data_IF_572053912352
#
_entry.id   IF_572053912352
#
_cell.length_a   1.000
_cell.length_b   1.000
_cell.length_c   1.000
_cell.angle_alpha   90.00
_cell.angle_beta   90.00
_cell.angle_gamma   90.00
#
_symmetry.space_group_name_H-M   'P 1'
#
loop_
_entity.id
_entity.type
_entity.pdbx_description
1 polymer ?
#
# COMPACT_ATOMS: atom_id res chain seq x y z
N UNK A 1 -5.79 -5.00 4.34
CA UNK A 1 -5.41 -4.17 3.89
C UNK A 1 -3.73 -3.95 3.02
N UNK A 2 -3.96 -3.17 2.31
CA UNK A 2 -2.52 -2.66 1.35
C UNK A 2 -2.18 -4.01 0.58
N UNK A 3 -3.13 -4.73 0.19
CA UNK A 3 -2.85 -6.31 -0.37
C UNK A 3 -3.27 -6.48 -2.12
N UNK A 4 -3.92 -5.16 -2.74
CA UNK A 4 -4.05 -4.90 -4.12
C UNK A 4 -3.03 -5.57 -5.03
N UNK A 5 -2.07 -4.71 -5.21
CA UNK A 5 -0.86 -4.94 -5.75
C UNK A 5 0.02 -6.67 -5.26
N UNK A 6 -0.16 -6.73 -3.85
CA UNK A 6 1.16 -7.91 -3.42
C UNK A 6 0.34 -8.96 -3.74
N UNK A 7 -1.54 -9.48 -3.44
CA UNK A 7 -2.01 -10.36 -3.74
C UNK A 7 -2.58 -10.69 -5.36
N UNK A 8 -3.04 -9.51 -5.41
CA UNK A 8 -3.88 -9.47 -7.19
C UNK A 8 -3.14 -9.56 -8.08
N UNK A 9 -1.88 -8.77 -8.28
CA UNK A 9 -0.31 -8.46 -8.81
C UNK A 9 0.45 -9.95 -9.16
N UNK A 10 0.63 -11.02 -7.86
CA UNK A 10 1.03 -11.75 -8.09
C UNK A 10 0.32 -13.20 -8.63
N UNK A 11 -0.94 -13.00 -8.09
CA UNK A 11 -2.24 -13.53 -8.98
C UNK A 11 -2.25 -13.28 -10.67
N UNK A 12 -2.16 -12.34 -11.16
CA UNK A 12 -2.41 -12.26 -12.37
C UNK A 12 -1.09 -12.51 -13.25
N UNK A 13 0.15 -12.57 -12.51
CA UNK A 13 1.77 -12.97 -12.89
C UNK A 13 1.51 -14.39 -13.14
N UNK A 14 0.88 -15.32 -12.24
CA UNK A 14 0.94 -16.69 -12.13
C UNK A 14 -0.40 -17.41 -12.71
N UNK A 15 -1.27 -16.19 -13.33
CA UNK A 15 -2.43 -16.70 -14.34
C UNK A 15 -1.70 -16.54 -15.85
N UNK A 16 -1.09 -15.50 -16.35
CA UNK A 16 -0.07 -15.14 -17.60
C UNK A 16 0.61 -16.18 -17.61
N UNK A 17 1.91 -16.70 -16.39
CA UNK A 17 2.75 -18.23 -16.95
C UNK A 17 1.96 -19.14 -17.11
N UNK A 18 0.42 -19.16 -16.81
CA UNK A 18 -0.59 -20.88 -16.75
C UNK A 18 -0.77 -20.63 -18.25
N UNK A 19 -1.17 -19.21 -18.68
CA UNK A 19 -1.54 -18.99 -19.99
C UNK A 19 -0.65 -19.18 -21.10
N UNK A 20 0.03 -19.06 -20.64
CA UNK A 20 1.98 -19.42 -21.48
C UNK A 20 2.23 -20.98 -21.59
N UNK A 21 1.75 -21.53 -20.07
CA UNK A 21 2.16 -23.14 -20.50
C UNK A 21 1.14 -23.87 -21.11
N UNK A 22 -0.22 -23.39 -21.17
CA UNK A 22 -1.30 -23.80 -22.13
C UNK A 22 -1.15 -23.50 -23.76
N UNK A 23 -0.54 -22.59 -23.80
CA UNK A 23 -0.34 -22.38 -25.03
C UNK A 23 1.19 -22.97 -25.77
N UNK A 24 2.21 -23.33 -24.78
CA UNK A 24 3.16 -24.35 -24.79
C UNK A 24 2.61 -25.48 -25.01
N UNK A 25 1.97 -26.07 -24.00
CA UNK A 25 1.02 -27.33 -24.36
C UNK A 25 0.36 -27.49 -25.82
N UNK A 26 -0.51 -26.88 -26.51
CA UNK A 26 -1.01 -26.64 -27.81
C UNK A 26 0.19 -26.50 -29.18
N UNK A 27 0.86 -26.16 -28.41
CA UNK A 27 2.28 -26.01 -29.55
C UNK A 27 3.07 -27.02 -29.96
N UNK A 28 3.04 -27.83 -28.62
CA UNK A 28 3.45 -29.31 -28.17
C UNK A 28 2.96 -30.76 -28.82
N UNK A 29 1.39 -30.26 -29.10
CA UNK A 29 0.72 -30.89 -29.57
C UNK A 29 0.48 -30.77 -31.04
N UNK A 30 0.50 -29.98 -31.75
CA UNK A 30 0.11 -29.37 -32.93
C UNK A 30 1.94 -30.23 -33.51
N UNK A 31 3.12 -30.24 -32.89
CA UNK A 31 3.85 -30.80 -33.18
C UNK A 31 4.05 -31.80 -33.03
N UNK A 32 3.08 -33.07 -32.20
CA UNK A 32 3.66 -34.16 -31.57
C UNK A 32 4.45 -34.20 -31.04
N UNK A 33 5.09 -33.32 -30.05
CA UNK A 33 6.35 -33.52 -29.13
C UNK A 33 5.95 -33.23 -27.59
N UNK A 34 6.86 -33.53 -27.03
CA UNK A 34 7.03 -33.47 -25.42
C UNK A 34 6.54 -31.77 -24.93
N UNK A 35 5.76 -31.36 -24.51
CA UNK A 35 6.00 -30.01 -23.81
C UNK A 35 7.44 -29.25 -23.34
N UNK A 36 8.24 -29.82 -22.88
CA UNK A 36 9.26 -29.77 -22.52
C UNK A 36 10.62 -29.32 -23.85
N UNK A 37 9.85 -29.60 -24.85
CA UNK A 37 10.60 -29.28 -26.30
C UNK A 37 10.16 -28.08 -26.82
N UNK A 38 9.13 -27.29 -26.22
CA UNK A 38 9.04 -25.97 -26.76
C UNK A 38 9.39 -25.04 -25.74
N UNK A 39 10.06 -24.13 -25.89
CA UNK A 39 10.62 -23.01 -25.79
C UNK A 39 9.38 -21.49 -26.18
N UNK A 40 9.50 -20.60 -25.25
CA UNK A 40 8.33 -19.77 -25.35
C UNK A 40 9.54 -18.29 -24.97
N UNK A 41 9.17 -17.38 -26.43
CA UNK A 41 10.11 -16.03 -26.10
C UNK A 41 9.45 -15.25 -27.07
N UNK A 42 9.28 -14.20 -26.38
CA UNK A 42 8.69 -12.73 -26.94
C UNK A 42 7.42 -13.31 -28.11
N UNK A 43 6.27 -14.35 -27.18
CA UNK A 43 4.95 -14.54 -27.86
C UNK A 43 5.14 -15.17 -28.56
N UNK A 44 6.17 -15.91 -29.02
CA UNK A 44 6.30 -17.30 -30.06
C UNK A 44 6.69 -18.19 -29.37
N UNK A 45 6.47 -19.73 -29.72
CA UNK A 45 6.80 -21.16 -29.32
C UNK A 45 7.55 -21.94 -30.23
N UNK A 46 8.94 -22.00 -30.12
CA UNK A 46 9.34 -22.91 -31.02
C UNK A 46 10.03 -24.14 -30.26
N UNK A 47 10.38 -25.12 -31.28
CA UNK A 47 10.57 -26.41 -30.86
C UNK A 47 12.16 -26.43 -30.59
N UNK A 48 12.81 -26.90 -29.85
CA UNK A 48 13.99 -26.88 -29.18
C UNK A 48 14.89 -28.21 -29.78
N UNK A 49 14.74 -29.16 -30.06
CA UNK A 49 15.28 -30.48 -30.46
C UNK A 49 15.42 -30.37 -31.97
N UNK A 50 14.55 -29.80 -33.15
CA UNK A 50 14.38 -29.75 -34.75
C UNK A 50 14.21 -28.55 -34.94
N UNK A 51 14.66 -28.10 -36.64
CA UNK A 51 14.20 -26.94 -37.47
C UNK A 51 13.07 -27.37 -38.31
N UNK A 52 12.77 -28.84 -38.19
CA UNK A 52 11.94 -28.73 -38.28
C UNK A 52 10.22 -28.37 -38.58
N UNK A 53 10.13 -28.25 -36.99
CA UNK A 53 8.60 -27.46 -37.06
C UNK A 53 8.90 -25.99 -36.93
N UNK A 54 7.98 -25.53 -38.04
CA UNK A 54 7.80 -23.44 -37.92
C UNK A 54 7.49 -23.57 -36.57
N UNK A 55 8.25 -22.43 -35.99
CA UNK A 55 7.83 -21.77 -35.18
C UNK A 55 6.73 -20.94 -34.92
N UNK A 56 5.45 -20.99 -33.67
CA UNK A 56 4.00 -20.38 -33.92
C UNK A 56 4.01 -19.30 -33.13
N UNK A 57 3.23 -18.34 -33.28
CA UNK A 57 2.68 -17.19 -33.05
C UNK A 57 1.45 -17.61 -32.29
N UNK A 58 1.52 -16.47 -30.80
CA UNK A 58 0.12 -16.54 -30.54
C UNK A 58 -0.82 -16.47 -31.39
N UNK A 59 -1.29 -15.83 -32.36
CA UNK A 59 -2.34 -15.72 -33.19
C UNK A 59 -2.35 -16.99 -33.90
N UNK A 60 -1.06 -17.72 -34.51
CA UNK A 60 -1.34 -18.90 -34.90
C UNK A 60 -1.76 -20.02 -34.06
N UNK A 61 -1.53 -20.24 -33.07
CA UNK A 61 -1.62 -20.56 -31.81
C UNK A 61 -3.31 -20.66 -31.96
N UNK A 62 -3.68 -19.57 -31.28
CA UNK A 62 -4.93 -19.10 -31.37
C UNK A 62 -5.96 -19.79 -32.36
N UNK A 63 -5.17 -19.97 -33.77
CA UNK A 63 -6.55 -20.16 -35.06
C UNK A 63 -6.57 -21.32 -34.85
N UNK A 64 -5.38 -22.45 -34.07
CA UNK A 64 -5.53 -24.11 -34.04
C UNK A 64 -6.49 -23.94 -32.37
N UNK A 65 -7.17 -23.33 -31.55
CA UNK A 65 -7.92 -23.83 -30.22
C UNK A 65 -8.72 -24.92 -30.70
N UNK A 66 -9.35 -24.15 -31.20
CA UNK A 66 -10.84 -25.30 -31.88
C UNK A 66 -10.39 -26.94 -31.71
N UNK A 67 -9.42 -27.34 -32.35
CA UNK A 67 -8.47 -28.36 -32.37
C UNK A 67 -7.64 -28.63 -31.14
N UNK A 68 -7.34 -27.92 -30.96
CA UNK A 68 -6.50 -28.31 -29.61
C UNK A 68 -6.25 -28.22 -27.93
N UNK A 69 -8.05 -27.69 -27.57
CA UNK A 69 -8.62 -27.99 -26.58
C UNK A 69 -9.64 -26.51 -26.18
N UNK A 70 -9.67 -25.84 -27.22
CA UNK A 70 -11.01 -25.40 -26.86
C UNK A 70 -9.81 -23.31 -26.87
N UNK A 71 -10.34 -22.30 -26.04
CA UNK A 71 -10.23 -21.48 -25.78
C UNK A 71 -8.89 -21.43 -25.18
N UNK A 72 -8.22 -20.88 -25.11
CA UNK A 72 -6.81 -20.50 -24.15
C UNK A 72 -7.21 -19.58 -23.20
N UNK A 73 -6.95 -20.15 -22.12
CA UNK A 73 -7.15 -19.59 -20.54
C UNK A 73 -5.90 -19.84 -19.81
N UNK A 74 -5.62 -18.78 -18.86
CA UNK A 74 -4.66 -19.06 -17.23
C UNK A 74 -5.65 -19.11 -16.45
N UNK A 75 -4.85 -19.61 -15.28
CA UNK A 75 -5.91 -19.27 -13.83
C UNK A 75 -4.97 -19.59 -12.81
N UNK A 76 -5.12 -18.98 -11.82
CA UNK A 76 -4.48 -18.56 -10.74
C UNK A 76 -4.82 -18.40 -9.43
N UNK A 77 -4.38 -19.34 -8.23
CA UNK A 77 -5.22 -19.33 -7.07
C UNK A 77 -4.03 -19.33 -6.11
N UNK A 78 -4.11 -18.75 -5.49
CA UNK A 78 -3.28 -17.40 -4.30
C UNK A 78 -3.29 -17.49 -3.03
N UNK A 79 -2.50 -18.48 -2.03
CA UNK A 79 -2.74 -17.80 -0.87
C UNK A 79 -1.56 -17.45 -0.63
N UNK A 80 -1.56 -15.64 -0.88
CA UNK A 80 -0.50 -15.04 -0.39
C UNK A 80 -0.28 -15.14 1.74
N UNK A 81 0.39 -15.66 1.57
CA UNK A 81 0.85 -15.85 2.91
C UNK A 81 2.02 -15.46 3.05
N UNK A 82 2.77 -14.84 4.63
CA UNK A 82 4.39 -14.26 4.39
C UNK A 82 4.11 -12.51 4.07
N UNK A 83 3.38 -12.11 3.93
CA UNK A 83 2.98 -10.69 3.39
C UNK A 83 4.47 -9.90 4.50
N UNK A 84 5.79 -9.18 3.84
CA UNK A 84 6.63 -8.69 4.27
C UNK A 84 6.46 -7.76 4.70
N UNK A 85 6.78 -7.55 6.51
CA UNK A 85 6.95 -6.34 6.87
C UNK A 85 7.17 -5.07 6.57
N UNK A 86 6.61 -4.36 6.67
CA UNK A 86 6.55 -2.99 6.52
C UNK A 86 7.34 -2.08 7.39
N UNK A 87 8.16 -1.18 7.51
CA UNK A 87 8.41 -0.16 8.22
C UNK A 87 8.81 0.83 7.70
N UNK A 88 8.12 1.80 8.90
CA UNK A 88 8.03 3.43 8.26
C UNK A 88 8.95 4.26 9.93
N UNK A 89 9.34 5.67 10.05
CA UNK A 89 9.47 6.11 10.79
C UNK A 89 9.00 7.42 10.03
N UNK A 90 8.53 8.60 11.09
CA UNK A 90 8.14 9.54 11.01
C UNK A 90 8.27 10.68 11.53
N UNK A 91 9.02 11.69 11.52
CA UNK A 91 8.75 12.94 12.01
C UNK A 91 8.50 14.14 11.88
N UNK A 92 7.66 14.88 13.03
CA UNK A 92 7.33 15.70 13.10
C UNK A 92 7.79 16.97 13.98
N UNK A 93 7.40 18.15 13.36
CA UNK A 93 7.86 19.57 13.95
C UNK A 93 6.10 20.55 14.34
N UNK A 94 6.14 20.56 15.49
CA UNK A 94 5.00 21.67 15.86
C UNK A 94 4.96 22.49 16.63
N UNK A 95 4.43 23.66 16.34
CA UNK A 95 4.08 24.78 17.27
C UNK A 95 2.87 24.77 18.26
N UNK A 96 2.89 25.14 19.61
CA UNK A 96 1.50 24.72 20.29
C UNK A 96 1.37 26.06 21.03
N UNK A 97 0.09 26.72 20.87
CA UNK A 97 -0.14 28.17 21.90
C UNK A 97 -0.81 27.96 22.65
N UNK A 98 0.27 28.09 24.10
CA UNK A 98 -0.29 27.96 25.35
C UNK A 98 -1.37 28.54 26.09
N UNK A 99 -1.88 29.39 25.64
CA UNK A 99 -3.67 30.22 25.81
C UNK A 99 -4.49 29.62 25.27
N UNK A 100 -4.25 28.84 24.31
CA UNK A 100 -5.36 28.44 23.50
C UNK A 100 -5.32 26.46 22.98
N UNK A 101 -3.98 25.74 23.63
CA UNK A 101 -4.04 24.79 23.04
C UNK A 101 -3.82 24.12 22.07
N UNK A 102 -3.73 25.03 20.88
CA UNK A 102 -4.11 25.20 19.30
C UNK A 102 -2.73 24.45 18.73
N UNK A 103 -2.65 23.30 18.07
CA UNK A 103 -1.23 22.83 17.45
C UNK A 103 -1.33 23.01 16.26
N UNK A 104 -0.31 23.01 15.63
CA UNK A 104 0.01 24.09 14.17
C UNK A 104 0.87 22.45 14.06
N UNK A 105 1.08 21.73 13.05
CA UNK A 105 2.27 21.23 12.39
C UNK A 105 2.74 21.92 11.31
N UNK A 106 4.33 21.98 11.40
CA UNK A 106 4.85 23.19 10.65
C UNK A 106 6.04 22.19 9.90
N UNK A 107 5.79 21.18 10.04
CA UNK A 107 6.98 20.44 9.09
C UNK A 107 6.53 18.78 9.57
N UNK A 108 6.17 18.18 8.49
CA UNK A 108 5.84 16.59 8.63
C UNK A 108 6.68 15.42 7.79
N UNK A 109 7.87 14.71 7.87
CA UNK A 109 8.33 14.11 7.25
C UNK A 109 7.87 12.19 7.26
N UNK A 110 7.73 11.92 6.55
CA UNK A 110 7.42 10.36 6.26
C UNK A 110 8.50 9.76 5.99
N UNK A 111 9.32 8.68 6.22
CA UNK A 111 10.28 7.93 5.68
C UNK A 111 9.53 6.38 5.88
N UNK A 112 9.51 5.72 4.59
CA UNK A 112 8.77 4.22 4.79
C UNK A 112 9.58 3.48 3.92
N UNK A 113 9.77 2.07 4.73
CA UNK A 113 9.97 1.00 3.44
C UNK A 113 8.89 0.28 2.62
N UNK A 114 8.76 0.85 0.93
CA UNK A 114 7.83 0.60 0.38
C UNK A 114 7.96 -1.51 -0.69
N UNK A 115 9.14 -2.00 -0.69
CA UNK A 115 9.84 -2.67 -1.09
C UNK A 115 10.39 -1.91 -2.48
N UNK A 116 9.64 -2.70 -3.27
CA UNK A 116 9.73 -1.77 -4.77
C UNK A 116 8.56 -1.01 -5.38
N UNK A 117 9.40 0.11 -5.11
CA UNK A 117 7.93 1.27 -5.34
C UNK A 117 7.82 1.18 -6.81
N UNK A 118 6.36 0.50 -7.11
CA UNK A 118 6.17 0.17 -8.73
C UNK A 118 5.96 1.51 -9.30
N UNK A 119 5.15 2.20 -8.45
CA UNK A 119 4.86 3.79 -9.11
C UNK A 119 5.10 4.81 -7.99
N UNK A 120 6.27 5.45 -8.53
CA UNK A 120 6.13 6.16 -6.89
C UNK A 120 5.68 7.55 -6.76
N UNK A 121 5.27 8.00 -7.70
CA UNK A 121 4.33 9.41 -7.59
C UNK A 121 3.01 8.56 -6.51
N UNK A 122 2.34 7.62 -7.23
CA UNK A 122 1.28 6.94 -6.51
C UNK A 122 1.98 6.68 -4.65
N UNK A 123 2.85 6.22 -4.79
CA UNK A 123 3.51 5.64 -3.34
C UNK A 123 3.63 6.81 -2.95
N UNK A 124 4.15 7.56 -2.71
CA UNK A 124 4.17 9.49 -2.02
C UNK A 124 2.82 9.78 -2.12
N UNK A 125 1.71 9.90 -2.69
CA UNK A 125 0.52 10.22 -2.60
C UNK A 125 -0.24 9.18 -1.47
N UNK A 126 -0.11 7.99 -1.77
CA UNK A 126 -0.24 6.59 -0.35
C UNK A 126 0.29 7.06 1.27
N UNK A 127 1.60 7.74 1.21
CA UNK A 127 2.32 7.83 2.16
C UNK A 127 1.56 9.35 2.85
N UNK A 128 1.77 10.24 2.23
CA UNK A 128 1.09 12.19 2.35
C UNK A 128 -0.41 11.62 2.92
N UNK A 129 -1.36 10.39 2.21
CA UNK A 129 -2.38 10.32 2.37
C UNK A 129 -2.80 9.94 3.73
N UNK A 130 -1.58 8.79 4.32
CA UNK A 130 -1.87 8.06 5.27
C UNK A 130 -1.54 9.11 6.82
N UNK A 131 -0.03 9.67 6.26
CA UNK A 131 0.33 10.25 7.45
C UNK A 131 -0.93 11.51 7.68
N UNK A 132 -1.73 12.21 6.96
CA UNK A 132 -2.35 13.18 7.44
C UNK A 132 -4.11 12.59 7.91
N UNK A 133 -4.15 10.94 7.47
CA UNK A 133 -5.14 10.72 8.50
C UNK A 133 -4.57 10.41 9.65
N UNK A 134 -3.50 9.63 9.85
CA UNK A 134 -2.77 9.59 11.54
C UNK A 134 -2.90 10.88 12.39
N UNK A 135 -2.34 12.32 11.80
CA UNK A 135 -2.16 13.21 12.00
C UNK A 135 -3.78 13.31 12.61
N UNK A 136 -4.64 13.55 12.18
CA UNK A 136 -6.34 13.83 12.02
C UNK A 136 -6.69 13.20 13.35
N UNK A 137 -6.08 11.87 13.85
CA UNK A 137 -6.32 11.01 14.62
C UNK A 137 -5.82 11.43 16.03
N UNK A 138 -4.28 11.97 15.98
CA UNK A 138 -3.48 12.90 16.91
C UNK A 138 -4.07 13.97 17.58
N UNK A 139 -4.67 14.47 16.74
CA UNK A 139 -5.08 15.72 17.31
C UNK A 139 -6.43 16.44 16.98
N UNK A 140 -6.76 16.00 16.04
CA UNK A 140 -8.71 16.40 16.03
C UNK A 140 -9.56 15.20 16.11
N UNK A 141 -9.63 14.21 15.74
CA UNK A 141 -10.41 12.89 15.48
C UNK A 141 -10.77 12.54 16.35
N UNK A 142 -12.15 12.29 16.98
CA UNK A 142 -12.82 11.47 18.33
C UNK A 142 -13.99 11.64 17.67
N UNK A 143 -14.89 10.21 18.25
CA UNK A 143 -16.14 10.25 18.64
C UNK A 143 -16.83 10.46 19.79
N UNK A 144 -17.36 11.32 20.08
CA UNK A 144 -18.11 11.90 21.08
C UNK A 144 -19.22 11.05 21.49
N UNK A 145 -19.32 10.69 22.34
CA UNK A 145 -20.93 9.83 23.07
C UNK A 145 -21.27 10.77 24.22
N UNK A 146 -22.62 11.08 24.17
CA UNK A 146 -23.56 10.89 25.24
C UNK A 146 -23.44 9.66 26.35
N UNK A 147 -23.95 10.25 27.57
CA UNK A 147 -24.30 9.62 28.66
C UNK A 147 -24.93 8.01 28.38
N UNK A 148 -25.80 8.62 27.32
CA UNK A 148 -26.65 7.09 26.79
C UNK A 148 -26.49 6.49 25.66
N UNK A 149 -25.13 6.28 25.26
CA UNK A 149 -24.12 6.28 24.24
C UNK A 149 -24.43 6.44 22.75
N UNK A 150 -24.92 7.55 22.25
CA UNK A 150 -25.53 8.44 21.22
C UNK A 150 -24.40 9.18 20.58
N UNK A 151 -24.06 8.84 19.36
CA UNK A 151 -22.96 9.74 18.76
C UNK A 151 -23.62 11.07 18.57
N UNK A 152 -22.53 11.99 19.69
CA UNK A 152 -22.91 13.90 19.28
C UNK A 152 -22.77 14.12 17.89
N UNK A 153 -21.34 13.69 17.43
CA UNK A 153 -20.38 14.62 16.11
C UNK A 153 -20.82 13.62 14.77
N UNK A 154 -21.78 13.26 14.28
CA UNK A 154 -22.17 12.47 13.18
C UNK A 154 -21.89 12.64 12.14
N UNK A 155 -21.61 13.66 11.87
CA UNK A 155 -21.78 14.88 10.40
C UNK A 155 -20.27 15.06 10.63
N UNK A 156 -19.86 15.71 9.07
CA UNK A 156 -18.76 16.42 8.83
C UNK A 156 -18.19 17.65 9.33
N UNK A 157 -19.40 18.12 9.88
CA UNK A 157 -19.06 19.35 10.93
C UNK A 157 -18.70 19.45 11.92
N UNK A 158 -19.45 17.99 12.62
CA UNK A 158 -18.74 18.29 13.72
C UNK A 158 -17.63 17.04 14.13
N UNK A 159 -17.51 15.95 13.44
CA UNK A 159 -16.16 15.39 13.17
C UNK A 159 -15.56 15.72 12.36
N UNK A 160 -14.12 15.72 13.31
CA UNK A 160 -13.05 17.11 12.45
C UNK A 160 -12.16 16.23 11.87
N UNK A 161 -12.47 15.48 10.36
CA UNK A 161 -11.10 15.33 9.61
C UNK A 161 -10.25 16.62 9.49
N UNK A 162 -8.98 16.61 9.09
CA UNK A 162 -7.87 17.71 8.89
C UNK A 162 -8.54 18.16 6.67
N UNK A 163 -8.10 19.27 7.13
CA UNK A 163 -8.78 20.08 5.52
C UNK A 163 -7.07 20.61 4.78
N UNK A 164 -6.78 20.53 4.04
CA UNK A 164 -5.95 21.19 3.63
C UNK A 164 -5.09 22.26 4.15
N UNK A 165 -6.14 23.07 4.27
CA UNK A 165 -5.22 24.41 5.33
C UNK A 165 -4.62 24.57 6.82
N UNK A 166 -5.01 22.66 7.31
CA UNK A 166 -4.13 22.55 8.63
C UNK A 166 -3.23 21.54 8.46
N UNK A 167 -2.64 21.36 7.38
CA UNK A 167 -1.28 20.53 6.93
C UNK A 167 -0.51 21.52 6.18
N UNK A 168 0.80 21.23 6.64
CA UNK A 168 1.46 21.31 5.99
C UNK A 168 1.98 20.52 4.66
N UNK A 169 2.75 21.04 3.75
CA UNK A 169 3.49 19.70 2.62
C UNK A 169 3.61 18.66 3.57
N UNK A 170 3.48 17.57 3.42
CA UNK A 170 4.83 16.35 3.63
C UNK A 170 5.36 15.70 2.86
N UNK A 171 6.52 16.11 3.43
CA UNK A 171 8.08 15.48 2.74
C UNK A 171 7.90 13.88 3.10
N UNK A 172 7.89 13.21 1.60
CA UNK A 172 8.46 11.88 1.46
C UNK A 172 9.99 11.17 0.84
N UNK A 173 10.13 10.17 2.18
CA UNK A 173 11.33 9.21 1.43
C UNK A 173 10.97 8.31 1.60
N UNK A 174 11.23 7.47 0.14
CA UNK A 174 10.75 6.43 -0.45
C UNK A 174 12.02 5.23 0.28
N UNK A 175 12.08 4.57 0.84
CA UNK A 175 12.92 3.73 1.14
C UNK A 175 12.71 2.30 0.07
N UNK A 176 13.38 1.69 -0.35
CA UNK A 176 13.19 0.28 -1.02
C UNK A 176 14.49 -1.05 -0.89
N UNK A 177 13.50 -2.24 0.01
CA UNK A 177 13.93 -2.73 0.45
C UNK A 177 13.27 -4.03 -0.18
N UNK A 178 13.40 -4.33 -1.31
CA UNK A 178 12.60 -5.45 -1.77
C UNK A 178 12.83 -6.48 -1.31
N UNK A 179 10.88 -6.77 -1.26
CA UNK A 179 10.82 -8.27 -0.43
C UNK A 179 10.64 -9.37 -1.28
N UNK A 180 11.99 -10.66 -0.83
CA UNK A 180 12.30 -11.46 -1.72
C UNK A 180 10.85 -12.81 -1.58
N UNK A 181 9.65 -12.44 -0.85
CA UNK A 181 8.92 -13.16 -0.94
C UNK A 181 7.95 -12.67 -2.15
N UNK A 182 7.88 -11.82 -2.39
CA UNK A 182 7.41 -11.28 -3.82
C UNK A 182 7.70 -11.08 -5.16
N UNK A 183 7.20 -11.71 -6.44
CA UNK A 183 7.45 -11.08 -7.95
C UNK A 183 8.35 -10.27 -8.15
N UNK A 184 7.50 -8.51 -7.43
CA UNK A 184 7.62 -7.42 -8.15
C UNK A 184 8.76 -6.94 -6.52
N UNK A 185 8.85 -7.71 -5.69
CA UNK A 185 9.62 -6.98 -4.37
C UNK A 185 8.85 -5.99 -4.00
N UNK A 186 7.25 -5.99 -3.96
CA UNK A 186 6.92 -4.87 -3.38
C UNK A 186 6.24 -5.71 -2.00
N UNK A 187 6.20 -4.50 -1.06
CA UNK A 187 5.35 -4.11 0.32
C UNK A 187 4.03 -3.42 -0.02
N UNK A 188 3.09 -3.66 1.54
CA UNK A 188 2.04 -2.97 1.69
C UNK A 188 2.47 -1.03 1.82
N UNK A 189 1.66 0.01 1.29
CA UNK A 189 1.75 1.17 1.10
C UNK A 189 1.03 2.10 1.94
N UNK A 190 -0.09 1.41 1.80
CA UNK A 190 -1.76 2.55 2.28
C UNK A 190 -1.96 2.27 3.39
N UNK A 191 -1.50 1.69 4.14
CA UNK A 191 -1.64 1.20 5.45
C UNK A 191 -0.70 2.07 6.13
N UNK A 192 0.19 1.50 6.25
CA UNK A 192 1.78 2.03 6.89
C UNK A 192 1.76 3.09 7.47
N UNK A 193 1.59 3.99 6.89
CA UNK A 193 1.89 5.30 6.73
C UNK A 193 0.67 6.12 8.08
N UNK A 194 0.07 5.48 8.24
CA UNK A 194 -0.85 5.96 9.22
C UNK A 194 -0.87 5.49 10.56
N UNK A 195 0.03 4.83 10.81
CA UNK A 195 0.56 4.13 12.32
C UNK A 195 1.56 4.96 13.07
N UNK A 196 2.60 5.27 12.08
CA UNK A 196 3.81 6.55 12.87
C UNK A 196 3.14 7.79 13.30
N UNK A 197 2.02 8.60 13.11
CA UNK A 197 1.60 9.90 13.29
C UNK A 197 1.11 10.17 14.18
N UNK A 198 0.35 8.86 14.95
CA UNK A 198 -0.31 9.07 16.58
C UNK A 198 1.19 9.02 17.38
N UNK A 199 2.28 8.64 17.23
CA UNK A 199 3.23 8.37 18.09
C UNK A 199 4.27 9.59 17.94
N UNK A 200 4.46 10.23 16.85
CA UNK A 200 5.43 11.50 16.75
C UNK A 200 4.60 12.37 16.55
N UNK A 201 3.58 13.04 16.53
CA UNK A 201 2.94 14.05 17.13
C UNK A 201 2.64 14.31 18.71
N UNK A 202 2.51 13.16 19.14
CA UNK A 202 1.87 12.87 20.56
C UNK A 202 3.78 12.97 21.46
N UNK A 203 4.51 12.90 20.65
CA UNK A 203 5.57 13.40 21.24
C UNK A 203 6.36 14.87 20.96
N UNK A 204 5.91 15.46 19.74
CA UNK A 204 6.10 16.35 19.33
C UNK A 204 5.61 17.39 20.41
N UNK A 205 3.87 17.82 20.65
CA UNK A 205 3.14 18.19 21.28
C UNK A 205 3.42 18.38 22.82
N UNK A 206 4.21 16.98 23.52
CA UNK A 206 5.00 16.34 24.77
C UNK A 206 6.17 16.91 24.66
N UNK A 207 7.08 17.82 23.76
CA UNK A 207 8.25 18.35 23.56
C UNK A 207 7.82 19.92 24.29
N UNK A 208 6.91 20.39 22.71
CA UNK A 208 6.53 21.37 22.97
C UNK A 208 6.19 22.09 24.67
N UNK A 209 5.59 20.79 25.04
CA UNK A 209 4.67 21.68 26.24
C UNK A 209 5.39 21.50 27.40
N UNK A 210 6.37 20.34 27.44
CA UNK A 210 7.57 19.66 28.46
C UNK A 210 6.39 19.08 29.20
N UNK A 211 5.47 18.27 28.89
CA UNK A 211 4.56 17.53 29.80
C UNK A 211 4.55 16.01 28.83
N UNK A 212 4.46 15.28 29.86
CA UNK A 212 3.85 14.02 28.73
C UNK A 212 2.60 13.93 28.93
N UNK A 213 2.12 13.87 27.70
CA UNK A 213 0.59 13.10 27.09
C UNK A 213 0.49 12.00 26.65
N UNK A 214 -0.56 11.64 27.02
CA UNK A 214 -1.08 9.88 26.53
C UNK A 214 -2.62 9.48 26.14
N UNK A 215 -2.79 10.43 26.06
CA UNK A 215 -4.26 10.54 25.73
C UNK A 215 -4.39 11.44 24.27
N UNK A 216 -5.00 10.26 22.94
CA UNK A 216 -5.54 10.72 22.05
C UNK A 216 -6.87 11.47 21.98
N UNK A 217 -7.41 11.70 20.91
CA UNK A 217 -6.63 13.09 20.55
C UNK A 217 -6.13 13.82 21.17
N UNK A 218 -5.09 14.60 21.01
CA UNK A 218 -4.64 15.68 21.84
C UNK A 218 -5.50 16.92 21.16
N UNK A 219 -6.41 16.97 21.32
CA UNK A 219 -7.57 18.34 21.04
C UNK A 219 -6.74 19.63 22.23
N UNK A 220 -7.35 20.52 21.56
CA UNK A 220 -6.79 21.82 22.77
C UNK A 220 -7.12 22.16 23.70
N UNK A 221 -8.94 21.64 24.38
CA UNK A 221 -9.36 21.24 25.70
C UNK A 221 -8.34 20.64 25.94
N UNK A 222 -7.62 19.55 25.90
CA UNK A 222 -6.92 18.47 26.82
C UNK A 222 -5.45 18.93 26.70
N UNK A 223 -5.36 19.62 25.89
CA UNK A 223 -3.61 20.43 25.94
C UNK A 223 -3.99 21.47 27.12
N UNK A 224 -4.43 22.04 27.02
CA UNK A 224 -5.11 23.38 28.14
C UNK A 224 -5.04 22.66 29.48
N UNK A 225 -5.86 21.75 29.34
CA UNK A 225 -6.04 20.97 31.31
C UNK A 225 -4.75 20.41 31.18
N UNK A 226 -3.94 20.15 30.45
CA UNK A 226 -2.82 19.56 30.95
C UNK A 226 -1.86 20.51 31.21
N UNK A 227 -1.64 21.47 30.58
CA UNK A 227 -1.03 22.61 31.09
C UNK A 227 -0.95 23.49 31.89
N UNK A 228 -2.68 23.81 32.50
CA UNK A 228 -3.79 24.00 33.61
C UNK A 228 -3.15 23.20 34.68
N UNK A 229 -2.98 21.77 34.80
CA UNK A 229 -2.91 20.50 36.24
C UNK A 229 -1.50 20.68 36.58
N UNK A 230 -0.63 21.42 35.82
CA UNK A 230 0.94 21.88 35.76
C UNK A 230 1.71 22.39 36.66
N UNK A 231 0.61 23.63 36.49
CA UNK A 231 0.98 25.25 37.11
C UNK A 231 0.70 25.18 38.65
#
# INVERSE_FOLDING_TARGET
>A
GSRVTFATGKAVVEAAEDAVNDMKRRAAKVWDVDIDQVEWKDGIATCIETDIHKPMTIAEIAAMAGKTGGAISGKANINAKGAGAAFATHICDVEVDPETGYVQVLRYTAVQDVGTAIHPAYVEGQMQGGAVQGIGWALNEEYVYSKDGQLQNTGFLDYRVPVASDMPMIDTVIVEVPNPGHPYGVRGVGEVPIVPPLGAVANAVSHAIGIRMADLPMSPPKILATIDAAD
#
